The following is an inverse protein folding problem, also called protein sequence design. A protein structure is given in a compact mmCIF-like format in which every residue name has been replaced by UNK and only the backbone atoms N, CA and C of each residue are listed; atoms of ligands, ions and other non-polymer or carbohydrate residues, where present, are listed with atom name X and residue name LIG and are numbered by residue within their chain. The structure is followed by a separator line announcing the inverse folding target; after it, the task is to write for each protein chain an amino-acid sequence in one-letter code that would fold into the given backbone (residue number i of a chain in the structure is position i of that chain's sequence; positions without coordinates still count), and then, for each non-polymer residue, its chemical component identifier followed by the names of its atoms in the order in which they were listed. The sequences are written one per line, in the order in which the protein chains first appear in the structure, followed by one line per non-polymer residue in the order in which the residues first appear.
data_IF_321103253607
#
_entry.id   IF_321103253607
#
_cell.length_a   1.000
_cell.length_b   1.000
_cell.length_c   1.000
_cell.angle_alpha   90.00
_cell.angle_beta   90.00
_cell.angle_gamma   90.00
#
_symmetry.space_group_name_H-M   'P 1'
#
loop_
_entity.id
_entity.type
_entity.pdbx_description
1 polymer ?
#
# COMPACT_ATOMS: atom_id res chain seq x y z
N UNK A 1 -10.36 5.24 -10.50
CA UNK A 1 -8.55 5.15 -10.89
C UNK A 1 -7.94 4.46 -9.91
N UNK A 2 -7.11 3.92 -10.04
CA UNK A 2 -5.49 2.72 -9.77
C UNK A 2 -4.60 2.87 -9.17
N UNK A 3 -4.12 2.29 -7.71
CA UNK A 3 -3.41 3.12 -6.80
C UNK A 3 -2.48 1.86 -7.03
N UNK A 4 -0.83 1.72 -7.46
CA UNK A 4 -0.29 0.39 -7.51
C UNK A 4 1.01 0.82 -6.18
N UNK A 5 1.10 0.06 -5.65
CA UNK A 5 2.56 0.66 -4.48
C UNK A 5 3.23 -0.45 -4.85
N UNK A 6 4.57 -0.85 -4.45
CA UNK A 6 5.59 -1.69 -4.14
C UNK A 6 6.02 -1.14 -2.66
N UNK A 7 6.03 -2.08 -1.89
CA UNK A 7 6.84 -1.59 -0.54
C UNK A 7 8.11 -2.70 -0.25
N UNK A 8 8.88 -1.74 0.31
CA UNK A 8 9.72 -2.52 0.04
C UNK A 8 10.28 -2.56 1.93
N UNK A 9 9.56 -3.70 2.43
CA UNK A 9 9.92 -4.53 4.17
C UNK A 9 11.17 -5.28 4.25
N UNK A 10 11.41 -5.35 5.20
CA UNK A 10 12.11 -5.87 6.04
C UNK A 10 11.96 -7.13 6.58
N UNK A 11 10.92 -7.28 6.88
CA UNK A 11 9.92 -8.77 7.40
C UNK A 11 8.33 -8.56 7.19
N UNK A 12 8.25 -9.71 6.05
CA UNK A 12 7.42 -9.68 5.33
C UNK A 12 5.78 -10.35 6.18
N UNK A 13 6.45 -10.94 7.55
CA UNK A 13 4.96 -11.31 8.29
C UNK A 13 5.05 -9.68 9.21
N UNK A 14 5.72 -9.35 9.78
CA UNK A 14 5.31 -8.10 10.78
C UNK A 14 4.70 -7.20 9.76
N UNK A 15 5.02 -6.88 8.75
CA UNK A 15 4.07 -6.05 7.62
C UNK A 15 3.10 -6.48 7.15
N UNK A 16 2.86 -7.83 7.15
CA UNK A 16 1.06 -8.41 6.81
C UNK A 16 0.29 -7.79 7.95
N UNK A 17 0.39 -8.22 9.10
CA UNK A 17 -0.21 -8.00 9.87
C UNK A 17 -0.08 -6.18 10.61
N UNK A 18 1.05 -5.49 9.84
CA UNK A 18 0.76 -4.22 10.51
C UNK A 18 -0.35 -3.96 9.17
N UNK A 19 -0.12 -3.86 7.68
CA UNK A 19 -0.90 -4.17 7.01
C UNK A 19 -2.08 -4.41 7.05
N UNK A 20 -2.89 -5.76 7.41
CA UNK A 20 -3.94 -5.82 7.73
C UNK A 20 -4.98 -4.67 8.75
N UNK A 21 -4.09 -4.26 10.40
CA UNK A 21 -4.58 -3.47 11.31
C UNK A 21 -4.61 -2.53 10.71
N UNK A 22 -4.07 -1.70 9.24
CA UNK A 22 -4.16 -0.52 8.55
C UNK A 22 -5.31 -0.29 7.59
N UNK A 23 -6.40 -1.60 7.47
CA UNK A 23 -6.96 -2.05 6.83
C UNK A 23 -8.44 -0.65 6.99
N UNK A 24 -8.66 -0.04 7.70
CA UNK A 24 -9.91 0.81 8.67
C UNK A 24 -9.47 2.40 8.11
N UNK A 25 -7.94 2.55 8.20
CA UNK A 25 -7.16 4.30 7.76
C UNK A 25 -7.41 3.71 6.37
N UNK A 26 -6.70 3.21 5.91
CA UNK A 26 -6.92 2.83 4.32
C UNK A 26 -8.41 3.12 3.59
N UNK A 27 -8.97 2.35 3.97
CA UNK A 27 -10.52 2.33 3.75
C UNK A 27 -10.83 4.03 4.03
N UNK A 28 -10.57 4.87 4.88
CA UNK A 28 -11.31 6.23 5.64
C UNK A 28 -10.32 7.43 4.36
N UNK A 29 -9.13 6.75 4.01
CA UNK A 29 -7.88 7.08 3.45
C UNK A 29 -8.90 7.45 1.45
N UNK A 30 -10.09 6.64 1.44
CA UNK A 30 -10.51 6.25 -0.38
C UNK A 30 -9.83 5.13 -1.10
N UNK A 31 -9.00 4.29 -0.16
CA UNK A 31 -8.56 3.35 -0.67
C UNK A 31 -9.45 1.97 -0.81
N UNK A 32 -9.42 1.11 -1.79
CA UNK A 32 -9.93 -0.54 -1.31
C UNK A 32 -8.64 -1.27 -2.22
N UNK A 33 -8.34 -1.89 -1.27
CA UNK A 33 -7.17 -3.56 -1.69
C UNK A 33 -8.35 -4.12 -2.63
N UNK A 34 -7.54 -4.57 -4.10
CA UNK A 34 -7.97 -4.92 -4.80
C UNK A 34 -7.38 -6.23 -4.96
N UNK A 35 -5.54 -6.51 -4.57
CA UNK A 35 -4.77 -7.37 -4.98
C UNK A 35 -3.68 -6.93 -4.25
N UNK A 36 -3.04 -7.78 -3.05
CA UNK A 36 -1.95 -8.30 -2.49
C UNK A 36 -0.67 -9.13 -3.13
N UNK A 37 0.46 -9.18 -3.35
CA UNK A 37 1.13 -10.06 -3.88
C UNK A 37 2.26 -9.84 -2.44
N UNK A 38 3.43 -11.03 -2.72
CA UNK A 38 4.33 -11.01 -2.20
C UNK A 38 5.50 -11.30 -3.63
N UNK A 39 6.59 -10.69 -3.77
CA UNK A 39 7.64 -11.29 -4.94
C UNK A 39 8.20 -12.32 -4.52
N UNK A 40 8.24 -13.15 -5.16
CA UNK A 40 8.40 -14.79 -5.14
C UNK A 40 9.75 -14.83 -4.94
N UNK A 41 10.50 -14.25 -5.27
CA UNK A 41 12.25 -14.43 -5.63
C UNK A 41 12.72 -12.87 -4.78
N UNK A 42 11.95 -12.40 -3.85
CA UNK A 42 12.38 -11.22 -3.06
C UNK A 42 11.06 -11.10 -1.96
N UNK A 43 11.38 -11.99 -1.17
CA UNK A 43 9.75 -11.84 -0.09
C UNK A 43 9.81 -9.87 0.57
N UNK A 44 11.15 -9.11 0.32
CA UNK A 44 10.64 -7.93 0.97
C UNK A 44 10.35 -7.12 0.13
N UNK A 45 9.80 -7.53 -1.00
CA UNK A 45 9.29 -6.90 -1.90
C UNK A 45 7.79 -7.05 -2.02
N UNK A 46 6.65 -6.15 -1.74
CA UNK A 46 4.97 -6.62 -1.81
C UNK A 46 4.55 -5.48 -2.19
N UNK A 47 3.37 -5.80 -3.02
CA UNK A 47 3.42 -5.12 -4.53
C UNK A 47 1.98 -5.24 -4.00
N UNK A 48 1.13 -4.05 -3.80
CA UNK A 48 -0.08 -3.35 -3.91
C UNK A 48 -1.04 -3.03 -4.60
N UNK A 49 -2.43 -3.87 -5.04
CA UNK A 49 -3.16 -3.10 -5.90
C UNK A 49 -4.48 -2.41 -4.84
N UNK A 50 -4.61 -1.20 -5.24
CA UNK A 50 -5.79 -0.43 -4.60
C UNK A 50 -6.67 0.29 -6.11
N UNK A 51 -7.93 0.13 -5.16
CA UNK A 51 -9.21 0.85 -5.92
C UNK A 51 -8.83 2.37 -5.11
N UNK A 52 -8.89 3.70 -6.17
CA UNK A 52 -9.42 4.88 -5.87
C UNK A 52 -10.77 5.55 -5.93
N UNK A 53 -10.92 5.63 -4.59
CA UNK A 53 -12.37 6.63 -4.98
C UNK A 53 -12.30 8.22 -4.37
N UNK A 54 -11.49 8.52 -4.05
CA UNK A 54 -11.03 9.93 -3.44
C UNK A 54 -9.42 10.22 -3.83
N UNK A 55 -8.67 10.81 -4.60
CA UNK A 55 -7.70 11.15 -4.96
C UNK A 55 -6.97 11.71 -4.05
N UNK A 56 -7.26 12.98 -3.47
CA UNK A 56 -6.21 13.91 -2.76
C UNK A 56 -6.50 13.39 -1.28
N UNK A 57 -6.89 12.36 -0.68
CA UNK A 57 -7.26 11.56 0.38
C UNK A 57 -5.92 10.47 0.42
N UNK A 58 -6.18 10.27 -0.54
CA UNK A 58 -5.17 8.93 -1.20
C UNK A 58 -3.52 9.43 -0.96
N UNK A 59 -3.37 10.24 -1.63
CA UNK A 59 -2.29 11.34 -1.70
C UNK A 59 -1.55 12.07 -0.26
N UNK A 60 -2.62 12.48 0.43
CA UNK A 60 -2.26 12.61 2.12
C UNK A 60 -2.22 11.68 2.88
N UNK A 61 -2.43 10.55 2.63
CA UNK A 61 -2.18 9.13 3.17
C UNK A 61 -1.08 9.02 3.12
N UNK A 62 -0.74 9.13 1.37
CA UNK A 62 0.96 8.48 1.00
C UNK A 62 1.78 9.17 1.64
N UNK A 63 1.43 10.64 1.76
CA UNK A 63 2.24 11.82 2.49
C UNK A 63 2.46 11.40 3.79
N UNK A 64 1.60 11.01 4.88
CA UNK A 64 1.95 11.21 6.32
C UNK A 64 2.82 10.04 6.28
N UNK A 65 3.64 9.12 5.73
CA UNK A 65 4.10 8.46 5.67
C UNK A 65 2.98 7.03 6.60
N UNK A 66 2.73 6.45 5.50
CA UNK A 66 1.53 5.45 6.07
C UNK A 66 1.78 4.85 7.16
N UNK A 67 0.75 3.98 7.81
CA UNK A 67 1.24 3.41 9.01
C UNK A 67 2.04 1.99 9.37
N UNK A 68 2.41 2.28 8.40
CA UNK A 68 3.25 1.24 8.01
C UNK A 68 4.80 1.40 7.61
N UNK A 69 5.06 2.72 8.33
CA UNK A 69 6.45 3.44 8.18
C UNK A 69 7.23 2.75 9.25
N UNK A 70 7.54 1.87 10.11
CA UNK A 70 7.86 0.96 11.08
C UNK A 70 8.56 0.00 10.34
N UNK A 71 7.51 -0.43 9.43
CA UNK A 71 7.58 -1.82 9.14
C UNK A 71 8.41 -1.89 7.36
N UNK A 72 8.37 -0.70 6.97
CA UNK A 72 8.92 -0.52 5.62
C UNK A 72 10.41 0.46 5.50
N UNK A 73 11.13 -0.11 4.43
CA UNK A 73 12.04 0.88 4.08
C UNK A 73 12.01 2.03 3.62
N UNK A 74 10.86 1.80 2.64
CA UNK A 74 10.20 2.87 1.35
C UNK A 74 9.37 2.22 0.58
N UNK A 75 8.17 3.08 -0.31
CA UNK A 75 7.47 2.66 -1.18
C UNK A 75 7.66 3.61 -2.32
N UNK A 76 6.90 3.11 -3.40
CA UNK A 76 7.12 3.79 -4.57
C UNK A 76 5.58 3.37 -5.10
N UNK A 77 4.73 4.54 -5.37
CA UNK A 77 3.57 4.85 -5.64
C UNK A 77 3.15 5.05 -7.12
N UNK A 78 1.99 4.60 -7.97
CA UNK A 78 2.21 4.87 -9.21
C UNK A 78 0.24 4.68 -9.18
N UNK A 79 -0.11 5.98 -9.81
CA UNK A 79 -1.81 6.16 -9.96
C UNK A 79 -1.93 5.90 -11.47
N UNK A 80 -2.74 4.87 -11.85
CA UNK A 80 -3.38 4.42 -13.16
C UNK A 80 -4.41 4.65 -13.61
N UNK A 81 -4.26 4.87 -14.51
CA UNK A 81 -6.03 4.93 -15.11
C UNK A 81 -6.15 3.62 -16.62
N UNK A 82 -7.36 3.29 -16.80
CA UNK A 82 -7.16 2.08 -17.90
C UNK A 82 -7.99 3.45 -18.79
N UNK A 83 -7.45 2.55 -19.53
CA UNK A 83 -7.24 3.11 -21.35
C UNK A 83 -8.42 2.57 -22.04
#
# INVERSE_FOLDING_TARGET
MQLLIRYDTHDAGAFRDAHAASRERRDAAGLSQLQLWEEADSPKSVWALYGVTDRDRAEAWLAEKSALASQIDGLDAHFLATV
#
